data_IF_221771480462
#
_entry.id   IF_221771480462
#
_cell.length_a   1.000
_cell.length_b   1.000
_cell.length_c   1.000
_cell.angle_alpha   90.00
_cell.angle_beta   90.00
_cell.angle_gamma   90.00
#
_symmetry.space_group_name_H-M   'P 1'
#
loop_
_entity.id
_entity.type
_entity.pdbx_description
1 polymer ?
#
# COMPACT_ATOMS: atom_id res chain seq x y z
N UNK A 1 15.99 7.19 -2.96
CA UNK A 1 14.55 6.63 -2.87
C UNK A 1 14.01 5.96 -1.11
N UNK A 2 12.84 7.32 -0.40
CA UNK A 2 12.22 6.94 0.75
C UNK A 2 10.95 6.53 0.26
N UNK A 3 10.40 5.55 0.60
CA UNK A 3 8.88 5.19 0.63
C UNK A 3 8.48 4.71 1.89
N UNK A 4 6.71 5.06 2.30
CA UNK A 4 6.12 5.07 3.11
C UNK A 4 4.93 4.08 3.12
N UNK A 5 4.64 3.49 4.21
CA UNK A 5 3.56 2.47 3.89
C UNK A 5 2.78 2.32 5.60
N UNK A 6 1.64 3.14 5.29
CA UNK A 6 0.90 2.96 6.35
C UNK A 6 -1.09 2.35 6.39
N UNK A 7 -1.26 1.64 7.12
CA UNK A 7 -2.90 1.20 7.32
C UNK A 7 -3.10 2.05 7.94
N UNK A 8 -4.57 3.01 7.81
CA UNK A 8 -4.50 4.10 7.69
C UNK A 8 -5.79 4.10 8.23
N UNK A 9 -6.63 3.73 7.97
CA UNK A 9 -8.15 3.20 8.53
C UNK A 9 -8.86 4.23 8.97
N UNK A 10 -9.26 4.63 7.13
CA UNK A 10 -10.06 5.72 7.11
C UNK A 10 -9.14 7.51 7.03
N UNK A 11 -9.13 7.88 5.87
CA UNK A 11 -8.78 9.84 5.70
C UNK A 11 -9.52 10.08 5.72
N UNK A 12 -10.83 10.25 5.23
CA UNK A 12 -12.29 10.91 5.10
C UNK A 12 -11.81 12.00 6.38
N UNK A 13 -11.49 12.06 7.42
CA UNK A 13 -11.42 13.05 8.65
C UNK A 13 -10.08 13.46 8.44
N UNK A 14 -9.90 14.86 8.88
CA UNK A 14 -9.22 15.93 9.21
C UNK A 14 -8.02 15.45 10.25
N UNK A 15 -8.28 14.67 10.92
CA UNK A 15 -7.12 14.12 11.71
C UNK A 15 -6.46 12.98 11.24
N UNK A 16 -6.68 12.22 10.58
CA UNK A 16 -6.22 11.28 9.68
C UNK A 16 -5.31 11.76 8.86
N UNK A 17 -5.94 12.79 8.57
CA UNK A 17 -5.27 13.83 6.50
C UNK A 17 -4.10 14.64 7.62
N UNK A 18 -4.27 15.11 9.06
CA UNK A 18 -3.26 16.20 9.32
C UNK A 18 -1.91 15.25 10.06
N UNK A 19 -2.31 13.94 10.42
CA UNK A 19 -1.36 12.89 10.53
C UNK A 19 -0.42 12.59 9.53
N UNK A 20 -1.21 12.26 8.35
CA UNK A 20 -0.40 11.60 7.16
C UNK A 20 0.04 12.85 6.63
N UNK A 21 -0.20 13.94 6.79
CA UNK A 21 0.65 15.48 6.58
C UNK A 21 1.81 15.34 7.15
N UNK A 22 1.80 15.24 8.59
CA UNK A 22 2.46 15.27 9.65
C UNK A 22 4.10 14.16 9.12
N UNK A 23 3.35 12.96 8.79
CA UNK A 23 4.26 11.78 8.72
C UNK A 23 4.70 12.30 7.10
N UNK A 24 4.50 12.84 6.22
CA UNK A 24 4.99 12.94 4.84
C UNK A 24 6.03 14.36 5.23
N UNK A 25 5.46 15.40 5.96
CA UNK A 25 6.34 16.05 6.31
C UNK A 25 7.75 16.37 7.01
N UNK A 26 7.07 14.77 7.78
CA UNK A 26 8.89 14.74 8.88
C UNK A 26 9.67 14.17 7.84
N UNK A 27 8.99 13.34 7.19
CA UNK A 27 10.25 12.11 6.77
C UNK A 27 10.68 12.41 5.01
N UNK A 28 9.95 13.51 4.65
CA UNK A 28 9.97 13.54 3.23
C UNK A 28 9.68 12.21 2.28
N UNK A 29 9.12 11.15 2.42
CA UNK A 29 9.17 10.20 1.36
C UNK A 29 8.56 10.51 0.00
N UNK A 30 9.42 10.06 -0.74
CA UNK A 30 9.15 9.82 -2.62
C UNK A 30 8.05 9.55 -3.14
N UNK A 31 7.87 7.92 -2.27
CA UNK A 31 5.97 7.23 -2.43
C UNK A 31 5.28 6.58 -1.37
N UNK A 32 4.34 7.34 -1.33
CA UNK A 32 3.79 6.77 -0.79
C UNK A 32 2.40 5.91 -0.73
N UNK A 33 2.32 4.44 -0.15
CA UNK A 33 1.58 3.45 0.16
C UNK A 33 0.26 3.74 1.09
N UNK A 34 -0.93 3.96 1.13
CA UNK A 34 -1.82 3.47 2.73
C UNK A 34 -2.78 2.41 2.38
N UNK A 35 -2.82 1.84 3.12
CA UNK A 35 -3.86 0.42 2.94
C UNK A 35 -5.26 1.23 3.60
N UNK A 36 -6.50 0.80 3.72
CA UNK A 36 -7.92 1.05 3.99
C UNK A 36 -7.56 2.48 4.02
N UNK A 37 -8.21 3.44 3.46
CA UNK A 37 -8.66 4.86 3.16
C UNK A 37 -9.77 4.84 3.48
N UNK A 38 -10.82 3.90 3.06
CA UNK A 38 -12.26 3.82 3.52
C UNK A 38 -13.03 4.73 2.50
N UNK A 39 -12.52 5.59 1.50
CA UNK A 39 -13.23 6.93 0.69
C UNK A 39 -12.67 5.92 -0.75
N UNK A 40 -13.48 7.01 -2.12
CA UNK A 40 -12.35 6.60 -2.94
C UNK A 40 -11.43 7.47 -3.32
N UNK A 41 -10.31 7.18 -4.50
CA UNK A 41 -9.81 8.76 -4.61
C UNK A 41 -10.19 9.78 -5.34
N UNK A 42 -10.95 9.84 -5.46
CA UNK A 42 -12.33 10.82 -6.47
C UNK A 42 -12.24 11.64 -5.55
N UNK A 43 -12.90 10.98 -3.96
CA UNK A 43 -13.28 11.83 -2.81
C UNK A 43 -11.98 12.46 -2.17
N UNK A 44 -11.32 12.03 -2.11
CA UNK A 44 -9.74 12.61 -1.83
C UNK A 44 -9.29 13.83 -2.39
N UNK A 45 -9.50 15.62 -1.46
CA UNK A 45 -8.98 16.61 -2.21
C UNK A 45 -7.85 16.58 -2.86
N UNK A 46 -7.47 16.87 -4.29
CA UNK A 46 -6.12 16.86 -5.03
C UNK A 46 -5.63 17.88 -4.46
N UNK A 47 -6.12 19.32 -4.01
CA UNK A 47 -5.36 20.50 -3.38
C UNK A 47 -4.69 20.17 -2.02
N UNK A 48 -5.39 18.99 -1.31
CA UNK A 48 -4.45 18.21 -0.13
C UNK A 48 -3.41 17.89 -0.84
N UNK A 49 -3.42 16.82 -1.75
CA UNK A 49 -1.59 15.86 -1.93
C UNK A 49 -1.30 17.06 -2.70
N UNK A 50 -1.44 17.62 -3.59
CA UNK A 50 -0.56 19.42 -3.95
C UNK A 50 -0.09 20.18 -2.70
N UNK A 51 -0.76 20.34 -1.71
CA UNK A 51 -0.29 20.85 -0.46
C UNK A 51 1.23 20.05 0.48
N UNK A 52 0.89 18.62 0.03
CA UNK A 52 2.41 17.67 0.23
C UNK A 52 3.39 17.57 -0.93
N UNK A 53 3.30 18.31 -1.59
CA UNK A 53 4.14 18.05 -2.90
C UNK A 53 4.02 16.98 -3.62
N UNK A 54 3.11 16.19 -3.10
CA UNK A 54 2.59 15.25 -3.85
C UNK A 54 1.60 15.46 -5.48
N UNK A 55 2.18 14.46 -6.37
CA UNK A 55 0.91 14.22 -7.48
C UNK A 55 -0.24 14.13 -7.21
N UNK A 56 -0.96 14.55 -7.80
CA UNK A 56 -2.46 14.48 -7.97
C UNK A 56 -2.86 13.35 -8.68
N UNK A 57 -1.83 12.03 -9.05
CA UNK A 57 -2.40 11.25 -9.51
C UNK A 57 -2.02 9.85 -8.72
N UNK A 58 -3.04 8.87 -8.69
CA UNK A 58 -3.20 7.34 -7.88
C UNK A 58 -3.35 6.37 -8.93
N UNK A 59 -2.35 5.44 -7.86
CA UNK A 59 -2.28 3.67 -8.34
C UNK A 59 -3.39 3.35 -7.31
N UNK A 60 -4.30 2.35 -7.74
CA UNK A 60 -5.55 2.31 -6.95
C UNK A 60 -5.17 0.73 -6.89
N UNK A 61 -5.61 -0.25 -6.13
CA UNK A 61 -6.34 -1.22 -6.76
C UNK A 61 -7.65 -1.78 -7.17
N UNK A 62 -7.83 -2.39 -8.17
CA UNK A 62 -9.01 -2.93 -8.36
C UNK A 62 -9.72 -4.13 -7.53
N UNK A 63 -10.60 -3.85 -7.87
CA UNK A 63 -12.12 -5.04 -7.58
C UNK A 63 -13.40 -4.45 -7.54
N UNK A 64 -14.53 -5.61 -8.16
CA UNK A 64 -15.13 -5.48 -8.38
C UNK A 64 -16.38 -4.85 -7.71
N UNK A 65 -17.23 -3.74 -7.80
CA UNK A 65 -18.21 -3.23 -6.39
C UNK A 65 -17.91 -3.25 -5.42
N UNK A 66 -16.63 -2.39 -5.36
CA UNK A 66 -15.76 -2.34 -3.72
C UNK A 66 -14.38 -1.28 -3.89
N UNK A 67 -14.64 -0.27 -2.76
CA UNK A 67 -14.26 1.25 -2.61
C UNK A 67 -12.21 0.31 -2.66
N UNK A 68 -11.57 0.66 -3.70
CA UNK A 68 -10.45 0.26 -3.35
C UNK A 68 -9.34 0.77 -2.20
N UNK A 69 -8.86 -0.21 -1.91
CA UNK A 69 -8.45 -0.07 -0.23
C UNK A 69 -6.79 -0.17 -0.27
N UNK A 70 -6.20 0.10 -1.34
CA UNK A 70 -4.93 -0.13 -1.53
C UNK A 70 -4.71 1.28 -2.13
N UNK A 71 -3.39 2.52 -1.90
CA UNK A 71 -3.49 3.69 -3.01
C UNK A 71 -2.25 3.40 -2.97
N UNK A 72 -1.84 4.39 -3.91
CA UNK A 72 -0.41 4.52 -4.00
C UNK A 72 0.07 5.97 -5.00
N UNK A 73 0.20 6.82 -4.11
CA UNK A 73 0.74 7.78 -4.67
C UNK A 73 2.20 8.26 -4.34
N UNK A 74 3.01 9.48 -5.06
CA UNK A 74 4.43 9.41 -4.91
C UNK A 74 4.43 11.46 -5.50
N UNK A 75 5.53 11.58 -5.26
CA UNK A 75 6.15 13.11 -5.19
C UNK A 75 6.13 13.35 -6.74
N UNK A 76 5.57 14.76 -7.21
CA UNK A 76 6.02 14.56 -8.83
C UNK A 76 7.14 14.90 -9.30
N UNK A 77 8.25 15.17 -8.29
CA UNK A 77 9.86 14.77 -8.79
C UNK A 77 9.89 13.51 -8.94
N UNK A 78 9.17 12.48 -8.73
CA UNK A 78 9.46 10.86 -9.11
C UNK A 78 9.15 10.67 -10.37
N UNK A 79 9.98 10.19 -11.15
CA UNK A 79 9.78 9.57 -12.72
C UNK A 79 8.64 8.75 -12.86
N UNK A 80 8.12 8.60 -13.67
CA UNK A 80 6.81 7.63 -13.90
C UNK A 80 7.12 5.86 -13.58
N UNK A 81 6.20 6.12 -12.93
CA UNK A 81 5.92 4.47 -12.32
C UNK A 81 5.31 3.90 -13.36
N UNK A 82 5.97 2.48 -13.32
CA UNK A 82 5.39 1.41 -14.62
C UNK A 82 4.25 0.49 -13.41
N UNK A 83 3.11 0.24 -14.26
CA UNK A 83 2.13 -0.54 -13.49
C UNK A 83 2.58 -1.78 -13.61
N UNK A 84 2.90 -2.56 -12.88
CA UNK A 84 3.45 -4.02 -13.47
C UNK A 84 2.45 -5.15 -13.11
N UNK A 85 1.83 -4.86 -11.68
CA UNK A 85 0.47 -5.45 -11.26
C UNK A 85 -0.12 -4.98 -10.17
N UNK A 86 -1.72 -5.19 -10.59
CA UNK A 86 -2.77 -4.13 -9.70
C UNK A 86 -3.88 -5.70 -9.75
N UNK A 87 -3.96 -5.85 -8.16
CA UNK A 87 -5.08 -6.95 -8.32
C UNK A 87 -5.52 -7.17 -6.60
N UNK A 88 -6.75 -6.91 -6.12
CA UNK A 88 -7.10 -7.29 -4.97
C UNK A 88 -6.73 -6.78 -3.51
N UNK A 89 -5.20 -7.72 -3.22
CA UNK A 89 -4.53 -7.35 -1.91
C UNK A 89 -3.26 -6.95 -2.10
N UNK A 90 -2.79 -6.37 -3.53
CA UNK A 90 -1.78 -6.06 -4.00
C UNK A 90 -1.54 -4.77 -5.24
N UNK A 91 -0.68 -3.60 -5.22
CA UNK A 91 -0.27 -3.05 -6.07
C UNK A 91 1.51 -3.16 -6.15
N UNK A 92 1.75 -3.95 -7.40
CA UNK A 92 3.34 -3.43 -7.58
C UNK A 92 3.36 -2.88 -9.01
N UNK A 93 4.25 -1.56 -8.63
CA UNK A 93 5.08 -0.84 -9.67
C UNK A 93 6.74 -1.10 -9.89
N UNK A 94 6.80 -0.68 -10.98
CA UNK A 94 8.70 -1.06 -11.39
C UNK A 94 9.01 0.86 -11.65
N UNK A 95 10.31 1.02 -11.04
CA UNK A 95 10.65 2.63 -10.85
C UNK A 95 12.45 2.18 -11.14
N UNK A 96 12.61 2.42 -12.12
CA UNK A 96 14.19 2.33 -12.07
C UNK A 96 14.86 0.88 -11.86
N UNK A 97 14.49 -0.12 -12.49
CA UNK A 97 14.40 -1.19 -12.65
C UNK A 97 14.36 -2.22 -10.90
N UNK A 98 13.75 -1.10 -10.42
CA UNK A 98 13.39 -2.02 -8.71
C UNK A 98 11.88 -2.18 -9.16
N UNK A 99 11.39 -3.23 -8.41
CA UNK A 99 9.91 -3.47 -7.69
C UNK A 99 9.55 -3.30 -6.91
N UNK A 100 8.49 -2.21 -6.47
CA UNK A 100 7.64 -2.13 -5.22
C UNK A 100 6.41 -2.87 -5.09
N UNK A 101 6.09 -3.51 -4.23
CA UNK A 101 5.34 -4.31 -3.97
C UNK A 101 4.43 -3.48 -2.67
N UNK A 102 3.17 -2.99 -2.95
CA UNK A 102 2.41 -2.60 -1.46
C UNK A 102 1.29 -3.84 -1.11
N UNK A 103 1.19 -4.14 -0.46
CA UNK A 103 0.32 -5.50 -0.13
C UNK A 103 -0.31 -5.44 1.43
N UNK A 104 -1.91 -5.00 1.20
CA UNK A 104 -2.78 -5.19 2.31
C UNK A 104 -3.63 -6.42 2.05
N UNK A 105 -3.26 -7.65 2.68
CA UNK A 105 -3.55 -9.46 2.44
C UNK A 105 -4.67 -9.48 3.48
N UNK A 106 -5.40 -10.30 2.77
CA UNK A 106 -6.92 -10.60 3.75
C UNK A 106 -6.75 -11.27 5.46
N UNK A 107 -6.84 -11.88 5.87
CA UNK A 107 -7.00 -12.36 7.31
C UNK A 107 -6.67 -13.72 7.51
N UNK A 108 -8.00 -13.87 6.54
CA UNK A 108 -8.10 -15.54 5.98
C UNK A 108 -7.25 -15.98 5.48
N UNK A 109 -6.64 -16.76 5.55
CA UNK A 109 -5.32 -17.70 4.74
C UNK A 109 -5.29 -18.10 3.42
N UNK A 110 -7.17 -18.80 2.70
CA UNK A 110 -7.35 -19.02 1.90
C UNK A 110 -7.42 -17.84 0.77
N UNK A 111 -8.06 -16.76 1.78
CA UNK A 111 -7.79 -16.13 0.28
C UNK A 111 -6.96 -15.13 0.00
N UNK A 112 -5.30 -15.78 0.62
CA UNK A 112 -4.48 -15.17 0.33
C UNK A 112 -3.83 -16.21 -1.02
N UNK A 113 -4.09 -17.19 -0.86
CA UNK A 113 -3.49 -17.84 -2.25
C UNK A 113 -3.34 -17.75 -3.60
N UNK A 114 -4.34 -16.86 -3.36
CA UNK A 114 -4.03 -16.13 -4.95
C UNK A 114 -2.85 -14.77 -4.92
N UNK A 115 -2.76 -13.82 -4.12
CA UNK A 115 -1.38 -13.44 -3.27
C UNK A 115 -0.09 -13.97 -3.46
N UNK A 116 -0.09 -15.28 -2.61
CA UNK A 116 1.02 -16.15 -3.10
C UNK A 116 1.74 -16.27 -4.09
N UNK A 117 0.43 -16.45 -5.07
CA UNK A 117 0.24 -17.25 -6.38
C UNK A 117 1.31 -16.08 -7.71
N UNK A 118 0.67 -14.65 -7.18
CA UNK A 118 1.10 -13.76 -8.28
C UNK A 118 2.24 -12.97 -7.55
N UNK A 119 2.70 -13.49 -5.90
CA UNK A 119 3.89 -12.97 -5.71
C UNK A 119 5.28 -13.79 -6.48
N UNK A 120 4.34 -15.49 -6.04
CA UNK A 120 5.88 -16.14 -6.77
C UNK A 120 6.00 -15.52 -8.41
N UNK A 121 4.20 -15.07 -9.09
CA UNK A 121 4.83 -14.95 -10.68
C UNK A 121 6.07 -14.28 -10.61
N UNK A 122 5.94 -12.96 -10.30
CA UNK A 122 6.56 -11.39 -10.30
C UNK A 122 8.02 -11.88 -9.66
N UNK A 123 7.94 -12.55 -8.93
CA UNK A 123 9.50 -12.86 -8.60
C UNK A 123 10.32 -13.79 -9.56
N UNK A 124 9.55 -13.94 -10.36
CA UNK A 124 10.13 -14.26 -11.70
C UNK A 124 11.31 -13.66 -12.67
N UNK A 125 10.45 -12.68 -12.33
CA UNK A 125 11.18 -11.29 -13.10
C UNK A 125 12.79 -10.97 -12.51
N UNK A 126 13.36 -11.36 -11.55
CA UNK A 126 14.48 -11.37 -11.71
C UNK A 126 15.22 -10.38 -10.80
N UNK A 127 14.05 -9.14 -10.89
CA UNK A 127 14.77 -7.63 -10.04
C UNK A 127 14.83 -7.41 -8.70
N UNK A 128 15.70 -6.44 -8.17
CA UNK A 128 15.89 -6.16 -6.61
C UNK A 128 14.42 -5.79 -6.53
N UNK A 129 13.56 -5.79 -5.21
CA UNK A 129 12.02 -5.63 -5.16
C UNK A 129 12.13 -5.66 -3.67
N UNK A 130 11.83 -4.64 -3.53
CA UNK A 130 11.13 -3.99 -2.41
C UNK A 130 9.28 -4.20 -2.23
N UNK A 131 8.98 -5.12 -0.87
CA UNK A 131 7.51 -5.23 -0.61
C UNK A 131 7.52 -4.28 0.95
N UNK A 132 5.96 -3.93 0.86
CA UNK A 132 5.71 -2.96 1.96
C UNK A 132 4.43 -3.27 2.26
N UNK A 133 4.62 -3.69 3.43
CA UNK A 133 2.64 -4.87 3.40
C UNK A 133 2.49 -4.82 4.77
N UNK A 134 0.92 -5.34 4.78
CA UNK A 134 0.14 -5.55 5.79
C UNK A 134 -0.13 -6.99 5.74
N UNK A 135 0.81 -7.99 5.58
CA UNK A 135 0.04 -9.01 5.41
C UNK A 135 -0.81 -9.92 6.18
N UNK A 136 -1.12 -9.15 7.08
CA UNK A 136 -2.21 -10.14 8.56
C UNK A 136 -1.90 -11.26 8.66
N UNK A 137 -1.05 -11.26 8.78
CA UNK A 137 -0.24 -12.86 9.56
C UNK A 137 1.29 -12.51 10.03
N UNK A 138 1.53 -13.28 11.41
CA UNK A 138 2.65 -13.71 11.65
C UNK A 138 3.92 -14.53 11.13
N UNK A 139 4.91 -14.20 11.44
CA UNK A 139 5.93 -15.16 10.90
C UNK A 139 6.33 -16.06 12.15
N UNK A 140 6.29 -15.72 13.20
CA UNK A 140 5.91 -16.69 14.39
C UNK A 140 5.26 -15.92 15.70
N UNK A 141 5.05 -17.19 16.27
CA UNK A 141 4.04 -16.73 17.41
C UNK A 141 4.96 -15.71 18.44
N UNK A 142 6.05 -15.89 18.36
CA UNK A 142 6.73 -14.78 18.70
C UNK A 142 6.83 -13.01 18.75
N UNK A 143 6.67 -12.72 17.47
CA UNK A 143 5.37 -11.37 16.86
C UNK A 143 4.66 -10.69 17.63
N UNK A 144 3.77 -11.71 17.94
CA UNK A 144 2.44 -11.27 19.05
C UNK A 144 2.74 -10.89 20.12
N UNK A 145 2.54 -9.76 20.85
CA UNK A 145 2.62 -9.83 22.17
C UNK A 145 0.78 -9.56 22.58
N UNK A 146 0.33 -10.24 23.81
CA UNK A 146 -0.77 -10.04 23.88
C UNK A 146 -2.04 -10.87 23.09
N UNK A 147 -3.05 -10.73 23.52
CA UNK A 147 -4.43 -11.39 23.13
C UNK A 147 -4.73 -12.76 23.22
N UNK A 148 -5.45 -13.70 22.38
CA UNK A 148 -5.59 -15.03 21.94
C UNK A 148 -4.52 -15.37 21.56
N UNK A 149 -4.48 -16.89 21.98
CA UNK A 149 -3.43 -17.13 20.83
C UNK A 149 -3.75 -17.69 19.24
N UNK A 150 -2.80 -17.60 18.26
CA UNK A 150 -3.65 -17.32 16.79
C UNK A 150 -3.66 -18.73 16.58
N UNK A 151 -5.62 -18.78 15.57
CA UNK A 151 -5.97 -20.24 15.67
C UNK A 151 -4.66 -21.21 14.81
N UNK A 152 -4.60 -22.04 14.65
CA UNK A 152 -3.36 -22.89 14.03
C UNK A 152 -4.40 -23.91 12.93
N UNK A 153 -5.47 -23.30 12.72
CA UNK A 153 -6.28 -24.09 11.80
C UNK A 153 -6.53 -23.22 10.39
#
# INVERSE_FOLDING_TARGET
MRCIFWNIRGIANDKSQNRLSKLINKWDPDIVGIAEPMISPDDLSKSYLQSLGMSSCFFYNTSPNRVPNIWLFWKTTVATLNMIHCFNQQLTVEIDGVLLSIIHAHCIYVNRRQLWMDLHQLSLMNLPWLILDDFNAYLSYSDKQGGHRPSTR
#
